data_IF_099366694748
#
_entry.id   IF_099366694748
#
_cell.length_a   1.000
_cell.length_b   1.000
_cell.length_c   1.000
_cell.angle_alpha   90.00
_cell.angle_beta   90.00
_cell.angle_gamma   90.00
#
_symmetry.space_group_name_H-M   'P 1'
#
loop_
_entity.id
_entity.type
_entity.pdbx_description
1 polymer ?
#
# COMPACT_ATOMS: atom_id res chain seq x y z
N UNK A 1 9.50 -1.04 -19.75
CA UNK A 1 10.02 -1.55 -18.84
C UNK A 1 9.31 -0.62 -18.08
N UNK A 2 7.87 -0.54 -17.35
CA UNK A 2 8.08 0.43 -16.22
C UNK A 2 7.43 -0.18 -15.40
N UNK A 3 8.07 -0.11 -13.72
CA UNK A 3 8.89 0.59 -13.20
C UNK A 3 10.02 0.14 -12.52
N UNK A 4 10.88 0.66 -12.36
CA UNK A 4 12.14 0.26 -11.20
C UNK A 4 11.81 1.88 -9.82
N UNK A 5 10.68 1.74 -9.53
CA UNK A 5 10.31 2.12 -8.19
C UNK A 5 11.29 1.73 -7.32
N UNK A 6 12.15 3.02 -6.96
CA UNK A 6 14.16 2.75 -6.14
C UNK A 6 13.68 3.26 -4.77
N UNK A 7 12.41 2.94 -4.21
CA UNK A 7 11.79 3.48 -2.79
C UNK A 7 11.14 2.80 -2.37
N UNK A 8 11.83 1.86 -1.18
CA UNK A 8 11.00 0.83 -0.05
C UNK A 8 9.55 1.77 0.14
N UNK A 9 10.13 2.77 0.27
CA UNK A 9 8.94 4.14 1.20
C UNK A 9 7.76 3.95 0.42
N UNK A 10 8.41 4.33 -0.90
CA UNK A 10 7.21 4.83 -2.02
C UNK A 10 6.05 3.31 -2.61
N UNK A 11 6.99 2.68 -2.29
CA UNK A 11 5.91 1.48 -2.56
C UNK A 11 4.95 0.58 -1.24
N UNK A 12 5.55 1.29 -0.57
CA UNK A 12 4.78 0.60 1.04
C UNK A 12 3.40 1.87 1.16
N UNK A 13 3.81 3.18 0.70
CA UNK A 13 2.76 4.45 0.68
C UNK A 13 1.90 3.84 -0.52
N UNK A 14 2.55 3.50 -1.37
CA UNK A 14 1.75 3.07 -2.51
C UNK A 14 0.59 1.89 -1.69
N UNK A 15 0.91 0.76 -1.31
CA UNK A 15 0.53 -0.17 -1.18
C UNK A 15 -0.62 0.10 0.11
N UNK A 16 -0.45 0.70 0.99
CA UNK A 16 -1.58 1.36 1.90
C UNK A 16 -2.64 2.28 1.43
N UNK A 17 -2.54 2.87 0.27
CA UNK A 17 -3.37 3.83 -0.76
C UNK A 17 -4.20 3.12 -1.15
N UNK A 18 -3.78 1.87 -1.99
CA UNK A 18 -4.20 0.64 -2.43
C UNK A 18 -5.21 0.07 -1.80
N UNK A 19 -5.01 -0.47 -0.43
CA UNK A 19 -5.75 -0.92 0.59
C UNK A 19 -6.60 0.06 1.38
N UNK A 20 -6.01 1.18 1.45
CA UNK A 20 -7.45 1.99 1.85
C UNK A 20 -8.45 2.65 0.92
N UNK A 21 -8.23 2.55 -0.23
CA UNK A 21 -9.20 2.58 -1.48
C UNK A 21 -9.94 1.88 -1.74
N UNK A 22 -9.49 0.15 -1.94
CA UNK A 22 -10.69 -0.80 -1.51
C UNK A 22 -11.36 -0.57 -0.97
N UNK A 23 -11.50 -0.37 0.58
CA UNK A 23 -12.51 -0.34 1.26
C UNK A 23 -13.28 0.72 1.16
N UNK A 24 -13.19 1.80 0.85
CA UNK A 24 -13.55 3.33 0.69
C UNK A 24 -14.43 2.76 -0.80
N UNK A 25 -14.10 2.07 -1.37
CA UNK A 25 -14.78 1.92 -3.21
C UNK A 25 -15.33 0.85 -3.18
N UNK A 26 -15.28 -0.52 -2.36
CA UNK A 26 -15.91 -1.65 -2.34
C UNK A 26 -17.61 -1.44 -2.58
N UNK A 27 -18.19 -0.26 -2.06
CA UNK A 27 -19.57 -0.28 -2.40
C UNK A 27 -20.27 0.22 -3.70
N UNK A 28 -19.15 1.34 -4.13
CA UNK A 28 -19.18 1.40 -5.55
C UNK A 28 -18.95 0.85 -6.68
N UNK A 29 -17.91 -0.03 -6.75
CA UNK A 29 -17.20 -0.77 -7.69
C UNK A 29 -16.29 -2.15 -6.83
N UNK A 30 -17.15 -3.01 -6.23
CA UNK A 30 -16.38 -4.26 -5.92
C UNK A 30 -15.58 -4.85 -6.67
N UNK A 31 -15.48 -4.80 -7.85
CA UNK A 31 -14.75 -5.42 -8.75
C UNK A 31 -13.13 -4.72 -9.24
N UNK A 32 -13.01 -3.13 -8.91
CA UNK A 32 -11.97 -2.34 -9.05
C UNK A 32 -11.58 -2.42 -7.36
N UNK A 33 -12.68 -2.27 -6.51
CA UNK A 33 -11.97 -2.71 -4.98
C UNK A 33 -10.97 -4.14 -5.08
N UNK A 34 -11.23 -5.04 -5.45
CA UNK A 34 -10.39 -6.11 -5.14
C UNK A 34 -9.45 -6.70 -5.66
N UNK A 35 -9.26 -5.43 -7.31
CA UNK A 35 -7.90 -5.04 -7.97
C UNK A 35 -6.72 -4.11 -7.29
N UNK A 36 -7.51 -2.73 -6.65
CA UNK A 36 -6.41 -2.73 -5.72
C UNK A 36 -6.32 -3.05 -4.47
N UNK A 37 -7.15 -4.22 -4.06
CA UNK A 37 -7.01 -4.78 -2.61
C UNK A 37 -5.45 -5.89 -3.34
N UNK A 38 -6.01 -6.57 -4.20
CA UNK A 38 -4.61 -7.37 -4.91
C UNK A 38 -3.54 -6.77 -4.97
N UNK A 39 -3.44 -5.55 -5.75
CA UNK A 39 -2.22 -4.89 -6.25
C UNK A 39 -1.38 -4.42 -4.56
N UNK A 40 -2.22 -3.89 -3.50
CA UNK A 40 -1.74 -3.43 -2.44
C UNK A 40 -1.07 -4.68 -1.90
N UNK A 41 -1.76 -5.65 -2.27
CA UNK A 41 -0.87 -7.49 -1.32
C UNK A 41 -0.06 -7.39 -2.41
N UNK A 42 0.41 -7.27 -3.65
CA UNK A 42 1.37 -7.82 -4.51
C UNK A 42 2.38 -6.79 -4.22
N UNK A 43 2.52 -5.46 -3.72
CA UNK A 43 3.61 -4.83 -2.84
C UNK A 43 3.97 -4.95 -1.57
N UNK A 44 2.64 -5.54 -0.61
CA UNK A 44 3.02 -5.99 0.63
C UNK A 44 3.87 -7.28 0.67
N UNK A 45 4.02 -8.19 -0.31
CA UNK A 45 4.25 -9.03 -0.45
C UNK A 45 5.93 -9.43 -0.59
N UNK A 46 6.00 -8.41 -1.95
CA UNK A 46 7.54 -8.07 -2.46
C UNK A 46 8.34 -7.43 -1.24
N UNK A 47 8.00 -7.05 -0.02
CA UNK A 47 8.83 -6.39 0.95
C UNK A 47 8.58 -7.53 2.40
N UNK A 48 7.81 -8.27 1.90
CA UNK A 48 7.75 -9.30 3.51
C UNK A 48 7.45 -8.28 4.65
N UNK A 49 6.27 -7.91 4.35
CA UNK A 49 5.29 -6.70 5.34
C UNK A 49 3.93 -6.79 5.79
N UNK A 50 3.82 -6.96 6.73
CA UNK A 50 1.97 -6.99 6.59
C UNK A 50 1.27 -5.33 6.46
N UNK A 51 -0.13 -5.27 6.42
CA UNK A 51 -0.11 -3.67 5.73
C UNK A 51 -0.53 -3.10 7.20
N UNK A 52 -0.53 -3.60 8.82
CA UNK A 52 -0.57 -2.95 9.74
C UNK A 52 1.09 -2.78 10.48
N UNK A 53 1.70 -3.14 9.62
CA UNK A 53 3.16 -2.87 9.37
C UNK A 53 4.06 -2.54 8.30
N UNK A 54 3.37 -1.90 7.53
CA UNK A 54 3.32 -1.07 6.58
C UNK A 54 3.32 0.14 7.25
N UNK A 55 1.86 0.29 7.63
CA UNK A 55 1.67 1.64 8.41
C UNK A 55 1.91 1.78 9.35
N UNK A 56 2.39 0.95 10.37
CA UNK A 56 3.51 1.39 11.38
C UNK A 56 4.87 1.89 10.93
N UNK A 57 5.86 1.24 10.33
CA UNK A 57 6.44 1.55 9.64
C UNK A 57 6.52 3.68 8.95
N UNK A 58 5.33 3.48 8.17
CA UNK A 58 5.38 4.93 7.61
C UNK A 58 5.03 6.37 8.81
N UNK A 59 4.28 5.47 9.56
CA UNK A 59 4.01 6.45 10.88
C UNK A 59 5.34 6.69 11.83
N UNK A 60 6.35 5.78 11.81
CA UNK A 60 7.63 5.91 12.34
C UNK A 60 9.03 6.78 11.98
N UNK A 61 8.57 6.25 10.87
CA UNK A 61 9.50 7.51 9.66
C UNK A 61 9.14 8.97 9.65
N UNK A 62 7.78 9.24 9.52
CA UNK A 62 6.86 10.58 9.44
C UNK A 62 7.42 11.58 10.87
N UNK A 63 7.26 10.50 12.01
CA UNK A 63 7.85 10.79 13.46
C UNK A 63 8.83 11.06 13.80
N UNK A 64 10.15 10.41 12.98
CA UNK A 64 11.44 10.95 13.18
C UNK A 64 12.19 11.86 12.30
N UNK A 65 10.84 12.50 11.39
CA UNK A 65 11.59 13.14 10.41
C UNK A 65 11.04 15.02 10.93
N UNK A 66 10.40 15.24 12.14
CA UNK A 66 10.11 16.34 13.03
C UNK A 66 10.52 16.64 13.78
#
# INVERSE_FOLDING_TARGET
MPAMLTDRREDLVLAVALAEFSVHYEAADPVLAEHAWQLAADHLLEHDVELHGAVRQLNIELATTL
#
